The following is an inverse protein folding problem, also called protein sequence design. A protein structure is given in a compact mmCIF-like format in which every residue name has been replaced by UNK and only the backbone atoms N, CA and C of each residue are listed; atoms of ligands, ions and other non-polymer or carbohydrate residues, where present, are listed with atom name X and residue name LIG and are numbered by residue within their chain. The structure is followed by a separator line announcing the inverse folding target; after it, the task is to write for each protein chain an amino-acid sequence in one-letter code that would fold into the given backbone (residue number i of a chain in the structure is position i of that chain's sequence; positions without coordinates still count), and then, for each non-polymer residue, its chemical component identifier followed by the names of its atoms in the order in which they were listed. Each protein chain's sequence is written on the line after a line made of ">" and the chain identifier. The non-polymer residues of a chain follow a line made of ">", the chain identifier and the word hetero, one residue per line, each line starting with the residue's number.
data_IF_834789925986
#
_entry.id   IF_834789925986
#
_cell.length_a   1.000
_cell.length_b   1.000
_cell.length_c   1.000
_cell.angle_alpha   90.00
_cell.angle_beta   90.00
_cell.angle_gamma   90.00
#
_symmetry.space_group_name_H-M   'P 1'
#
loop_
_entity.id
_entity.type
_entity.pdbx_description
1 polymer ?
#
# COMPACT_ATOMS: atom_id res chain seq x y z
N UNK A 1 -23.89 21.21 16.59
CA UNK A 1 -24.00 19.56 17.05
C UNK A 1 -24.41 18.82 16.10
N UNK A 2 -23.24 18.06 15.83
CA UNK A 2 -23.35 17.02 14.67
C UNK A 2 -23.86 17.51 13.53
N UNK A 3 -22.44 17.06 12.39
CA UNK A 3 -22.62 17.16 10.79
C UNK A 3 -20.99 16.25 10.41
N UNK A 4 -20.18 15.61 11.15
CA UNK A 4 -19.22 14.91 10.94
C UNK A 4 -19.46 13.31 11.24
N UNK A 5 -20.30 13.08 11.82
CA UNK A 5 -20.18 11.53 12.33
C UNK A 5 -21.09 10.72 10.91
N UNK A 6 -22.01 11.25 10.31
CA UNK A 6 -23.18 11.13 9.37
C UNK A 6 -22.59 10.71 8.30
N UNK A 7 -20.99 11.35 7.61
CA UNK A 7 -20.57 11.10 6.21
C UNK A 7 -19.41 9.73 6.47
N UNK A 8 -19.71 9.64 7.60
CA UNK A 8 -18.31 8.08 7.63
C UNK A 8 -19.42 7.28 7.09
N UNK A 9 -20.56 6.88 7.33
CA UNK A 9 -21.74 5.48 6.98
C UNK A 9 -21.87 4.97 5.66
N UNK A 10 -21.76 5.71 4.22
CA UNK A 10 -22.11 5.82 3.32
C UNK A 10 -21.56 5.30 2.51
N UNK A 11 -19.85 5.10 2.57
CA UNK A 11 -19.31 4.82 1.62
C UNK A 11 -18.26 2.95 1.34
N UNK A 12 -19.52 2.40 2.02
CA UNK A 12 -19.14 0.50 1.71
C UNK A 12 -19.79 0.11 0.40
N UNK A 13 -19.37 0.53 -0.50
CA UNK A 13 -19.58 0.14 -1.91
C UNK A 13 -18.89 -1.31 -1.85
N UNK A 14 -19.94 -2.20 -2.04
CA UNK A 14 -19.76 -3.44 -2.06
C UNK A 14 -19.54 -3.59 -4.08
N UNK A 15 -18.26 -3.42 -4.45
CA UNK A 15 -18.43 -3.77 -6.09
C UNK A 15 -17.45 -5.40 -5.90
N UNK A 16 -18.20 -5.92 -6.37
CA UNK A 16 -17.87 -7.38 -6.45
C UNK A 16 -16.70 -8.87 -7.08
N UNK A 17 -16.14 -7.95 -7.73
CA UNK A 17 -14.98 -8.33 -8.65
C UNK A 17 -13.32 -7.18 -8.23
N UNK A 18 -13.14 -6.70 -7.51
CA UNK A 18 -11.60 -5.97 -6.44
C UNK A 18 -11.54 -6.30 -5.47
N UNK A 19 -10.19 -7.08 -5.38
CA UNK A 19 -10.29 -7.51 -3.46
C UNK A 19 -9.57 -6.21 -2.75
N UNK A 20 -10.44 -5.23 -2.82
CA UNK A 20 -9.90 -4.05 -1.90
C UNK A 20 -10.70 -3.59 -0.88
N UNK A 21 -10.11 -4.40 0.36
CA UNK A 21 -10.50 -3.82 1.85
C UNK A 21 -9.87 -2.86 1.97
N UNK A 22 -10.58 -1.20 2.30
CA UNK A 22 -9.84 -0.33 2.59
C UNK A 22 -10.25 -0.21 3.80
N UNK A 23 -9.49 -0.25 5.04
CA UNK A 23 -9.18 -0.16 6.43
C UNK A 23 -8.81 1.33 6.86
N UNK A 24 -9.29 2.62 7.02
CA UNK A 24 -9.33 3.77 7.69
C UNK A 24 -8.23 3.38 9.22
N UNK A 25 -7.09 3.86 8.77
CA UNK A 25 -5.68 3.87 9.39
C UNK A 25 -5.07 5.09 10.08
N UNK A 26 -4.76 5.36 11.65
CA UNK A 26 -5.12 6.45 12.61
C UNK A 26 -3.98 6.95 12.00
N UNK A 27 -4.24 8.00 12.83
CA UNK A 27 -3.34 9.75 12.66
C UNK A 27 -1.53 9.35 13.03
N UNK A 28 -1.24 9.02 13.86
CA UNK A 28 -0.64 8.48 14.56
C UNK A 28 0.91 7.89 14.21
N UNK A 29 0.97 6.97 13.11
CA UNK A 29 2.17 6.68 12.35
C UNK A 29 2.90 7.74 10.96
N UNK A 30 1.85 8.94 11.10
CA UNK A 30 2.67 9.87 10.15
C UNK A 30 3.74 11.11 10.66
N UNK A 31 3.75 10.58 11.80
CA UNK A 31 4.59 11.96 11.97
C UNK A 31 6.10 11.61 12.44
N UNK A 32 6.20 9.98 12.18
CA UNK A 32 7.59 9.74 12.36
C UNK A 32 8.19 9.64 11.24
N UNK A 33 7.67 9.43 9.91
CA UNK A 33 7.66 9.27 8.89
C UNK A 33 8.21 10.75 8.24
N UNK A 34 7.68 11.42 8.76
CA UNK A 34 8.09 12.98 8.17
C UNK A 34 9.87 13.33 8.17
N UNK A 35 10.13 13.44 9.63
CA UNK A 35 11.97 13.04 9.98
C UNK A 35 12.88 13.05 8.83
N UNK A 36 12.89 11.28 8.42
CA UNK A 36 13.43 10.86 7.62
C UNK A 36 13.34 11.16 6.44
N UNK A 37 12.16 11.24 5.32
CA UNK A 37 12.17 11.95 4.23
C UNK A 37 12.81 12.99 3.56
N UNK A 38 13.33 14.05 4.78
CA UNK A 38 14.17 15.06 4.27
C UNK A 38 15.50 15.25 3.39
N UNK A 39 15.82 13.52 3.88
CA UNK A 39 17.51 13.27 2.90
C UNK A 39 17.06 12.91 1.64
N UNK A 40 16.22 12.56 1.03
CA UNK A 40 15.55 12.24 -0.45
C UNK A 40 15.83 13.07 -0.94
N UNK A 41 15.99 12.72 -2.60
CA UNK A 41 16.14 13.97 -3.10
C UNK A 41 14.91 14.95 -3.54
N UNK A 42 14.24 15.86 -4.07
CA UNK A 42 12.82 16.54 -4.38
C UNK A 42 11.92 15.14 -4.65
N UNK A 43 11.93 14.66 -6.00
CA UNK A 43 11.59 14.12 -6.70
C UNK A 43 11.05 12.78 -5.78
N UNK A 44 11.96 12.09 -5.53
CA UNK A 44 11.80 10.98 -4.22
C UNK A 44 10.92 11.52 -3.16
N UNK A 45 11.15 12.47 -2.76
CA UNK A 45 10.30 13.13 -1.48
C UNK A 45 9.05 13.35 -2.05
N UNK A 46 8.70 13.71 -3.23
CA UNK A 46 7.61 13.63 -3.57
C UNK A 46 6.64 12.43 -3.98
N UNK A 47 7.68 11.51 -4.13
CA UNK A 47 6.99 10.13 -4.56
C UNK A 47 6.52 9.65 -2.82
N UNK A 48 7.09 9.82 -1.91
CA UNK A 48 7.27 9.26 -0.69
C UNK A 48 6.04 9.92 -0.09
N UNK A 49 6.08 11.40 -0.22
CA UNK A 49 4.75 12.01 0.33
C UNK A 49 3.87 11.69 0.09
N UNK A 50 3.58 10.81 -1.60
CA UNK A 50 2.53 10.84 -1.77
C UNK A 50 1.68 9.40 -1.66
N UNK A 51 2.63 8.54 -1.67
CA UNK A 51 2.30 6.91 -1.54
C UNK A 51 3.20 6.50 -1.19
N UNK A 52 3.38 5.18 0.21
CA UNK A 52 4.22 4.23 0.81
C UNK A 52 3.55 2.41 1.20
N UNK A 53 4.52 1.95 0.90
CA UNK A 53 4.23 0.26 0.99
C UNK A 53 4.22 -0.05 2.63
N UNK A 54 2.88 -0.02 3.51
CA UNK A 54 3.21 -0.52 4.88
C UNK A 54 2.27 -2.05 4.58
N UNK A 55 3.17 -2.64 5.78
CA UNK A 55 2.70 -4.29 5.78
C UNK A 55 2.02 -4.58 7.12
N UNK A 56 1.15 -5.15 6.84
CA UNK A 56 -0.24 -5.08 8.40
C UNK A 56 -0.97 -7.03 8.16
N UNK A 57 -0.73 -7.84 9.36
CA UNK A 57 -1.09 -8.84 8.95
C UNK A 57 0.08 -10.30 9.11
N UNK A 58 -0.65 -11.20 9.15
CA UNK A 58 0.32 -12.83 8.61
C UNK A 58 -0.30 -13.14 7.44
N UNK A 59 0.70 -13.61 6.54
CA UNK A 59 0.27 -14.92 5.23
C UNK A 59 1.04 -15.49 5.16
N UNK A 60 0.90 -16.40 4.67
CA UNK A 60 2.45 -17.44 3.76
C UNK A 60 1.78 -18.78 4.81
N UNK A 61 2.55 -19.70 4.11
CA UNK A 61 3.15 -21.27 4.82
C UNK A 61 3.79 -20.72 6.38
N UNK A 62 2.93 -21.01 7.27
CA UNK A 62 3.51 -20.70 8.90
C UNK A 62 3.43 -19.65 9.14
N UNK A 63 2.81 -18.90 8.74
CA UNK A 63 2.98 -16.82 8.75
C UNK A 63 3.97 -16.32 8.90
N UNK A 64 4.85 -16.97 7.35
CA UNK A 64 6.34 -16.66 7.45
C UNK A 64 6.31 -15.29 6.91
N UNK A 65 5.52 -14.63 5.87
CA UNK A 65 5.08 -13.43 5.33
C UNK A 65 4.35 -12.52 6.48
N UNK A 66 3.90 -11.51 5.67
CA UNK A 66 3.39 -10.46 6.40
C UNK A 66 2.34 -9.49 4.38
N UNK A 67 1.09 -9.52 4.87
CA UNK A 67 0.33 -8.51 3.92
C UNK A 67 0.84 -7.13 3.82
N UNK A 68 1.51 -6.58 2.65
CA UNK A 68 1.65 -5.53 1.98
C UNK A 68 0.64 -5.17 1.25
N UNK A 69 0.65 -3.68 1.64
CA UNK A 69 -0.48 -2.63 1.22
C UNK A 69 0.02 -1.38 0.61
N UNK A 70 -0.15 -0.61 -0.18
CA UNK A 70 0.02 0.18 -0.92
C UNK A 70 -1.12 1.46 -0.07
N UNK A 71 -0.17 2.72 0.40
CA UNK A 71 -1.09 3.47 1.20
C UNK A 71 -0.79 4.82 0.36
N UNK A 72 -2.13 5.23 0.55
CA UNK A 72 -2.40 6.94 0.61
C UNK A 72 -2.07 7.62 1.33
N UNK A 73 -1.02 8.66 1.59
CA UNK A 73 -1.00 9.88 2.77
C UNK A 73 -1.79 10.90 2.26
N UNK A 74 -2.30 11.18 1.16
CA UNK A 74 -3.78 12.18 0.83
C UNK A 74 -4.74 11.73 1.31
N UNK A 75 -5.16 12.74 2.37
CA UNK A 75 -6.93 12.20 2.57
C UNK A 75 -7.64 13.26 1.88
N UNK A 76 -7.37 14.18 0.77
CA UNK A 76 -7.76 15.07 -0.25
C UNK A 76 -8.14 14.43 -1.38
N UNK A 77 -7.15 13.76 -1.65
CA UNK A 77 -7.21 13.13 -3.08
C UNK A 77 -6.72 11.76 -3.70
N UNK A 78 -7.52 11.32 -4.30
CA UNK A 78 -6.80 10.21 -5.02
C UNK A 78 -5.47 9.97 -5.28
N UNK A 79 -4.73 8.76 -5.17
CA UNK A 79 -3.23 8.48 -5.63
C UNK A 79 -3.34 7.38 -6.83
N UNK A 80 -2.75 7.90 -7.68
CA UNK A 80 -2.07 6.90 -8.78
C UNK A 80 -0.66 6.41 -8.54
N UNK A 81 -0.11 5.01 -8.10
CA UNK A 81 1.16 4.95 -7.84
C UNK A 81 1.31 3.46 -8.45
N UNK A 82 2.50 3.32 -9.02
CA UNK A 82 3.26 2.42 -10.05
C UNK A 82 4.04 1.72 -8.77
N UNK A 83 3.43 0.75 -8.47
CA UNK A 83 4.33 -0.59 -7.45
C UNK A 83 5.06 -1.50 -8.63
N UNK A 84 6.72 -1.48 -8.06
CA UNK A 84 7.36 -2.76 -8.35
C UNK A 84 7.04 -3.59 -7.22
N UNK A 85 6.36 -5.07 -8.24
CA UNK A 85 6.96 -6.56 -7.78
C UNK A 85 8.10 -7.00 -7.75
N UNK A 86 9.06 -7.42 -7.50
CA UNK A 86 9.95 -7.96 -7.40
C UNK A 86 9.47 -9.60 -6.84
N UNK A 87 9.81 -10.86 -7.50
CA UNK A 87 9.87 -11.78 -6.77
C UNK A 87 11.01 -13.23 -6.88
N UNK A 88 11.15 -13.79 -5.83
CA UNK A 88 12.09 -15.12 -6.32
C UNK A 88 11.80 -16.17 -5.27
N UNK A 89 11.83 -16.93 -6.69
CA UNK A 89 11.94 -18.41 -6.15
C UNK A 89 13.11 -19.30 -6.47
N UNK A 90 13.53 -19.35 -5.26
CA UNK A 90 15.10 -20.08 -5.03
C UNK A 90 16.41 -19.20 -6.10
N UNK A 91 16.23 -19.83 -7.24
CA UNK A 91 17.32 -19.18 -8.25
C UNK A 91 16.52 -18.66 -9.26
N UNK A 92 15.54 -18.55 -9.42
CA UNK A 92 14.52 -17.77 -10.12
C UNK A 92 14.40 -16.52 -10.08
N UNK A 93 13.80 -15.21 -10.41
CA UNK A 93 13.69 -14.12 -9.85
C UNK A 93 13.11 -13.31 -11.44
N UNK A 94 12.51 -12.46 -10.70
CA UNK A 94 11.81 -11.58 -11.73
C UNK A 94 11.25 -10.52 -11.33
N UNK A 95 10.79 -9.03 -11.91
CA UNK A 95 9.93 -8.13 -11.99
C UNK A 95 8.97 -7.48 -12.57
N UNK A 96 8.09 -7.13 -11.77
CA UNK A 96 6.47 -6.86 -13.10
C UNK A 96 6.17 -5.43 -11.96
N UNK A 97 5.52 -4.64 -13.30
CA UNK A 97 4.78 -3.15 -12.74
C UNK A 97 3.50 -3.25 -12.13
N UNK A 98 2.93 -2.63 -11.16
CA UNK A 98 1.64 -2.73 -11.52
C UNK A 98 1.34 -1.39 -10.92
N UNK A 99 0.02 -0.90 -11.69
CA UNK A 99 -0.49 0.67 -11.29
C UNK A 99 -1.81 0.42 -10.16
N UNK A 100 -2.17 1.03 -9.10
CA UNK A 100 -2.51 0.96 -8.32
C UNK A 100 -3.04 2.43 -8.32
N UNK A 101 -4.42 3.08 -8.30
CA UNK A 101 -5.50 3.70 -7.71
C UNK A 101 -5.75 3.71 -6.70
N UNK A 102 -5.24 4.68 -5.79
CA UNK A 102 -5.00 4.57 -4.19
C UNK A 102 -6.70 5.88 -3.43
N UNK A 103 -7.62 5.66 -3.45
CA UNK A 103 -9.10 6.52 -2.81
C UNK A 103 -7.98 7.15 -1.52
N UNK A 104 -8.31 8.07 -1.19
CA UNK A 104 -7.99 9.45 -0.50
C UNK A 104 -8.05 8.70 0.82
N UNK A 105 -6.69 8.79 1.74
CA UNK A 105 -6.42 8.44 2.85
C UNK A 105 -6.99 6.79 3.32
N UNK A 106 -7.02 5.99 1.97
CA UNK A 106 -7.32 4.58 2.09
C UNK A 106 -5.43 4.37 2.00
N UNK A 107 -6.03 2.37 2.30
CA UNK A 107 -4.92 1.56 1.44
C UNK A 107 -5.42 0.31 0.62
N UNK A 108 -4.45 -0.13 -0.76
CA UNK A 108 -5.10 -1.07 -1.44
C UNK A 108 -4.25 -2.37 -0.56
N UNK A 109 -3.96 -3.25 -1.10
CA UNK A 109 -3.70 -4.63 -0.68
C UNK A 109 -2.99 -4.66 -2.36
N UNK A 110 -1.95 -5.34 -1.50
CA UNK A 110 -0.61 -5.73 -3.17
C UNK A 110 -0.77 -7.23 -3.52
N UNK A 111 -1.05 -7.88 -1.90
CA UNK A 111 -0.66 -9.42 -1.90
C UNK A 111 0.31 -9.70 -0.44
N UNK A 112 0.79 -11.09 -0.41
CA UNK A 112 1.96 -11.40 0.16
C UNK A 112 3.26 -11.79 0.15
N UNK A 113 3.59 -11.41 0.89
CA UNK A 113 5.59 -10.92 0.64
C UNK A 113 6.14 -12.74 0.81
N UNK A 114 5.23 -13.55 1.19
CA UNK A 114 5.65 -14.72 0.71
C UNK A 114 4.65 -15.54 0.62
N UNK A 115 4.46 -16.42 -0.64
CA UNK A 115 3.27 -17.06 -0.81
C UNK A 115 3.06 -18.38 -0.56
N UNK A 116 4.16 -19.06 0.58
CA UNK A 116 4.09 -20.51 0.86
C UNK A 116 4.11 -21.34 0.10
N UNK A 117 3.76 -22.36 -0.18
CA UNK A 117 4.56 -23.76 -0.19
C UNK A 117 5.52 -23.97 -1.38
N UNK A 118 7.04 -24.50 -0.59
CA UNK A 118 7.87 -25.29 -1.44
C UNK A 118 8.17 -25.73 -2.84
N UNK A 119 8.97 -24.99 -4.12
CA UNK A 119 9.88 -23.63 -3.10
C UNK A 119 8.89 -22.49 -2.78
N UNK A 120 9.66 -21.69 -1.73
CA UNK A 120 8.67 -20.70 -1.16
C UNK A 120 8.75 -19.52 -2.39
N UNK A 121 7.75 -18.48 -2.77
CA UNK A 121 8.08 -17.50 -3.53
C UNK A 121 8.12 -15.91 -2.48
N UNK A 122 8.96 -15.36 -2.76
CA UNK A 122 8.96 -14.29 -1.77
C UNK A 122 8.72 -13.06 -2.66
N UNK A 123 7.88 -12.40 -2.21
CA UNK A 123 7.67 -10.93 -2.75
C UNK A 123 8.09 -9.67 -2.17
N UNK A 124 8.38 -8.60 -2.57
CA UNK A 124 8.93 -7.28 -1.93
C UNK A 124 8.12 -6.25 -3.24
N UNK A 125 7.77 -5.22 -2.54
CA UNK A 125 6.94 -4.23 -2.96
C UNK A 125 7.27 -2.75 -3.18
N UNK A 126 7.82 -2.14 -3.77
CA UNK A 126 8.16 -0.98 -3.82
C UNK A 126 7.40 0.27 -4.51
N UNK A 127 7.25 1.63 -3.96
CA UNK A 127 6.52 2.60 -5.02
C UNK A 127 7.52 3.14 -5.69
N UNK A 128 7.58 2.90 -7.08
CA UNK A 128 8.23 3.43 -8.27
C UNK A 128 7.74 4.76 -8.85
N UNK A 129 6.61 5.31 -8.27
CA UNK A 129 6.01 6.39 -9.34
C UNK A 129 4.77 6.84 -8.34
N UNK A 130 4.11 7.77 -8.37
CA UNK A 130 3.07 8.00 -7.76
C UNK A 130 2.46 9.60 -8.57
N UNK A 131 1.45 9.72 -8.90
CA UNK A 131 0.65 10.53 -9.11
C UNK A 131 -0.43 11.07 -8.48
N UNK A 132 -0.57 12.39 -8.07
CA UNK A 132 -2.40 12.80 -7.20
C UNK A 132 -3.47 13.63 -8.22
N UNK A 133 -4.33 12.73 -8.35
CA UNK A 133 -5.33 12.94 -9.13
C UNK A 133 -6.30 14.09 -8.98
#
# INVERSE_FOLDING_TARGET
>A
MSTLAQIAEELAVFDSDDDTYVEPWAAEELEASEGELKQMGEEAFALALAAYISHNGRCGFANAGSIAFVVNRRRDRPVRATVRVRWRRGINYGSYDRVKTIPAGSRVRLGCTRSGSIPVTDYSYSVIGAQVL
#
